data_IF_476339266071
#
_entry.id   IF_476339266071
#
_cell.length_a   1.000
_cell.length_b   1.000
_cell.length_c   1.000
_cell.angle_alpha   90.00
_cell.angle_beta   90.00
_cell.angle_gamma   90.00
#
_symmetry.space_group_name_H-M   'P 1'
#
loop_
_entity.id
_entity.type
_entity.pdbx_description
1 polymer ?
#
# COMPACT_ATOMS: atom_id res chain seq x y z
N UNK A 1 -16.65 -2.37 7.08
CA UNK A 1 -17.75 -2.31 6.79
C UNK A 1 -18.56 -3.48 6.29
N UNK A 2 -19.57 -4.26 7.07
CA UNK A 2 -19.86 -5.42 6.19
C UNK A 2 -18.58 -6.54 6.38
N UNK A 3 -19.03 -7.82 5.40
CA UNK A 3 -18.27 -8.62 5.61
C UNK A 3 -18.10 -9.70 4.33
N UNK A 4 -17.13 -9.82 3.38
CA UNK A 4 -16.39 -10.37 2.66
C UNK A 4 -16.36 -11.62 2.99
N UNK A 5 -17.12 -13.08 1.86
CA UNK A 5 -16.89 -14.15 2.81
C UNK A 5 -15.69 -14.81 1.90
N UNK A 6 -14.98 -15.84 2.21
CA UNK A 6 -14.26 -16.58 1.88
C UNK A 6 -12.61 -16.07 1.95
N UNK A 7 -11.66 -16.35 1.78
CA UNK A 7 -9.93 -16.06 1.57
C UNK A 7 -9.49 -16.42 0.15
N UNK A 8 -8.64 -14.52 -0.31
CA UNK A 8 -8.08 -14.79 -1.19
C UNK A 8 -6.97 -16.39 -1.27
N UNK A 9 -6.80 -17.22 -2.35
CA UNK A 9 -6.11 -18.10 -2.84
C UNK A 9 -6.55 -19.59 -2.07
N UNK A 10 -7.56 -19.69 -1.24
CA UNK A 10 -8.30 -20.62 -0.97
C UNK A 10 -9.46 -20.76 -1.49
N UNK A 11 -10.23 -21.98 -1.67
CA UNK A 11 -12.01 -22.06 -2.08
C UNK A 11 -12.87 -20.87 -1.20
N UNK A 12 -13.88 -20.43 -1.96
CA UNK A 12 -14.10 -19.64 -1.23
C UNK A 12 -15.40 -20.62 -0.06
N UNK A 13 -15.29 -21.48 -0.20
CA UNK A 13 -16.27 -22.58 0.50
C UNK A 13 -15.49 -23.35 2.20
N UNK A 14 -14.78 -23.02 1.99
CA UNK A 14 -13.72 -22.84 2.94
C UNK A 14 -14.06 -22.38 4.40
N UNK A 15 -14.11 -21.24 4.60
CA UNK A 15 -14.81 -19.80 5.33
C UNK A 15 -16.19 -19.21 5.20
N UNK A 16 -17.21 -20.42 5.50
CA UNK A 16 -18.45 -20.08 5.55
C UNK A 16 -18.67 -18.49 6.47
N UNK A 17 -18.92 -17.86 6.32
CA UNK A 17 -19.50 -16.58 7.25
C UNK A 17 -20.56 -15.77 6.26
N UNK A 18 -21.66 -15.46 7.54
CA UNK A 18 -22.67 -15.10 6.77
C UNK A 18 -22.13 -13.57 5.57
N UNK A 19 -22.72 -13.46 4.83
CA UNK A 19 -22.26 -12.29 3.70
C UNK A 19 -23.11 -10.79 4.26
N UNK A 20 -22.77 -9.66 5.27
CA UNK A 20 -23.13 -9.13 5.85
C UNK A 20 -23.12 -7.74 4.67
N UNK A 21 -24.02 -7.51 4.14
CA UNK A 21 -23.54 -6.52 3.07
C UNK A 21 -23.73 -5.07 4.24
N UNK A 22 -22.80 -4.18 3.81
CA UNK A 22 -22.44 -2.62 3.93
C UNK A 22 -23.42 -1.64 3.97
N UNK A 23 -24.27 -0.88 4.85
CA UNK A 23 -25.57 -0.08 4.65
C UNK A 23 -24.91 1.45 4.26
N UNK A 24 -25.86 2.00 3.22
CA UNK A 24 -25.56 3.25 2.78
C UNK A 24 -24.90 4.23 4.26
N UNK A 25 -25.74 4.51 5.07
CA UNK A 25 -26.20 4.83 6.63
C UNK A 25 -24.63 4.48 7.38
N UNK A 26 -24.34 3.47 7.72
CA UNK A 26 -22.94 2.96 8.07
C UNK A 26 -21.72 3.39 7.54
N UNK A 27 -21.54 3.54 5.86
CA UNK A 27 -20.78 3.94 5.15
C UNK A 27 -20.22 5.01 5.40
N UNK A 28 -21.81 6.30 5.12
CA UNK A 28 -21.74 7.75 5.48
C UNK A 28 -20.73 7.97 6.75
N UNK A 29 -21.43 7.25 7.91
CA UNK A 29 -21.11 7.75 9.52
C UNK A 29 -19.96 7.54 9.61
N UNK A 30 -19.11 6.39 8.71
CA UNK A 30 -17.87 5.65 8.99
C UNK A 30 -16.85 6.68 7.93
N UNK A 31 -17.39 6.80 7.07
CA UNK A 31 -16.82 8.05 6.16
C UNK A 31 -16.62 9.75 7.03
N UNK A 32 -17.37 10.01 7.24
CA UNK A 32 -17.66 11.49 8.09
C UNK A 32 -16.86 11.48 9.22
N UNK A 33 -16.86 10.16 10.09
CA UNK A 33 -15.86 10.54 11.86
C UNK A 33 -14.41 9.77 11.44
N UNK A 34 -13.91 9.22 9.94
CA UNK A 34 -13.00 8.44 9.46
C UNK A 34 -12.08 9.67 8.53
N UNK A 35 -12.66 10.57 7.55
CA UNK A 35 -12.07 10.94 6.27
C UNK A 35 -11.08 9.97 5.47
N UNK A 36 -11.43 8.48 5.43
CA UNK A 36 -10.94 7.73 4.48
C UNK A 36 -11.00 8.30 2.60
N UNK A 37 -10.26 8.04 1.79
CA UNK A 37 -9.76 8.54 0.69
C UNK A 37 -11.00 7.85 -0.43
N UNK A 38 -10.96 6.26 0.23
CA UNK A 38 -11.82 5.35 -0.31
C UNK A 38 -12.19 4.56 0.78
N UNK A 39 -13.48 3.51 -0.13
CA UNK A 39 -14.07 2.47 1.09
C UNK A 39 -14.25 1.70 -0.09
N UNK A 40 -13.97 0.07 0.85
CA UNK A 40 -14.57 -0.82 0.62
C UNK A 40 -15.88 -1.22 1.25
N UNK A 41 -16.88 -2.25 0.41
CA UNK A 41 -18.18 -2.44 0.48
C UNK A 41 -18.28 -3.59 0.57
N UNK A 42 -19.01 -3.87 0.95
CA UNK A 42 -19.76 -5.42 0.63
C UNK A 42 -21.50 -5.20 0.03
N UNK A 43 -21.12 -5.99 -1.30
CA UNK A 43 -22.62 -6.36 -1.78
C UNK A 43 -22.91 -7.41 -2.54
N UNK A 44 -22.18 -8.80 -2.01
CA UNK A 44 -21.96 -10.02 -2.42
C UNK A 44 -20.92 -10.65 -3.41
N UNK A 45 -20.16 -9.80 -3.21
CA UNK A 45 -18.99 -10.95 -3.53
C UNK A 45 -17.94 -11.36 -2.45
N UNK A 46 -17.31 -12.20 -2.79
CA UNK A 46 -16.59 -13.34 -1.87
C UNK A 46 -15.13 -14.11 -2.47
N UNK A 47 -14.41 -13.56 -1.55
CA UNK A 47 -13.01 -14.18 -2.33
C UNK A 47 -13.18 -15.67 -2.28
N UNK A 48 -11.87 -16.08 -3.29
CA UNK A 48 -11.57 -17.05 -3.64
C UNK A 48 -12.46 -17.83 -5.08
N UNK A 49 -11.99 -19.36 -4.94
CA UNK A 49 -12.78 -19.66 -5.74
C UNK A 49 -14.10 -20.32 -5.64
N UNK A 50 -15.05 -19.28 -6.44
CA UNK A 50 -16.63 -19.99 -6.37
C UNK A 50 -16.93 -20.59 -7.34
N UNK A 51 -17.77 -21.67 -6.75
CA UNK A 51 -18.95 -22.14 -7.80
C UNK A 51 -20.34 -21.77 -8.16
N UNK A 52 -20.33 -21.10 -9.26
CA UNK A 52 -21.16 -20.67 -9.86
C UNK A 52 -21.37 -18.97 -9.93
N UNK A 53 -22.38 -18.11 -9.94
CA UNK A 53 -22.48 -16.51 -9.80
C UNK A 53 -22.50 -15.87 -9.09
N UNK A 54 -21.90 -14.85 -8.65
CA UNK A 54 -21.84 -14.01 -7.34
C UNK A 54 -23.16 -13.15 -8.08
N UNK A 55 -24.45 -13.11 -7.14
CA UNK A 55 -25.29 -12.01 -7.35
C UNK A 55 -25.00 -10.53 -6.57
N UNK A 56 -24.53 -9.82 -7.27
CA UNK A 56 -24.33 -7.90 -6.76
C UNK A 56 -25.32 -7.44 -6.34
N UNK A 57 -25.86 -6.69 -5.14
CA UNK A 57 -26.39 -5.72 -5.28
C UNK A 57 -26.20 -4.14 -5.76
N UNK A 58 -26.72 -4.06 -7.16
CA UNK A 58 -26.22 -3.11 -7.48
C UNK A 58 -26.89 -1.95 -7.01
N UNK A 59 -28.20 -1.67 -6.94
CA UNK A 59 -29.28 -0.81 -6.04
C UNK A 59 -28.39 -0.56 -4.81
N UNK A 60 -28.23 -1.15 -3.88
CA UNK A 60 -27.24 -0.90 -2.93
C UNK A 60 -25.75 -0.15 -3.13
N UNK A 61 -24.95 -0.91 -4.28
CA UNK A 61 -24.09 0.08 -4.78
C UNK A 61 -24.09 1.38 -4.95
N UNK A 62 -25.26 1.67 -5.83
CA UNK A 62 -25.54 3.02 -6.27
C UNK A 62 -25.87 3.67 -4.98
N UNK A 63 -26.86 3.24 -4.01
CA UNK A 63 -27.53 4.33 -2.73
C UNK A 63 -25.51 4.37 -1.87
N UNK A 64 -24.70 3.69 -2.31
CA UNK A 64 -23.23 3.60 -1.40
C UNK A 64 -22.41 4.72 -1.74
N UNK A 65 -22.48 4.45 -3.69
CA UNK A 65 -21.92 5.90 -3.74
C UNK A 65 -22.36 7.18 -4.14
N UNK A 66 -23.83 7.24 -3.76
CA UNK A 66 -24.37 8.50 -3.22
C UNK A 66 -24.47 9.14 -2.25
N UNK A 67 -24.28 8.12 -1.45
CA UNK A 67 -23.83 8.83 -0.05
C UNK A 67 -22.74 9.05 0.92
N UNK A 68 -21.82 8.53 0.63
CA UNK A 68 -20.43 8.42 0.48
C UNK A 68 -19.72 9.71 -0.09
N UNK A 69 -19.86 9.87 -1.92
CA UNK A 69 -19.39 9.73 -2.82
C UNK A 69 -17.31 10.40 -2.67
N UNK A 70 -17.42 9.49 -2.32
CA UNK A 70 -15.78 8.68 -2.36
C UNK A 70 -15.51 7.61 -3.67
N UNK A 71 -14.84 7.19 -3.72
CA UNK A 71 -14.09 5.78 -4.50
C UNK A 71 -14.64 4.70 -3.96
N UNK A 72 -15.48 3.62 -4.09
CA UNK A 72 -15.51 2.71 -3.61
C UNK A 72 -14.75 1.65 -4.20
N UNK A 73 -14.13 0.46 -3.31
CA UNK A 73 -13.39 -0.99 -3.58
C UNK A 73 -13.92 -2.05 -3.12
N UNK A 74 -13.90 -3.01 -4.09
CA UNK A 74 -14.35 -4.26 -4.13
C UNK A 74 -13.59 -5.01 -4.09
N UNK A 75 -13.73 -6.02 -3.04
CA UNK A 75 -12.61 -7.01 -2.42
C UNK A 75 -13.74 -8.49 -3.07
N UNK A 76 -12.38 -9.31 -4.16
CA UNK A 76 -12.97 -10.74 -4.52
C UNK A 76 -13.79 -10.28 -6.26
N UNK A 77 -12.67 -9.68 -6.81
CA UNK A 77 -13.04 -9.77 -8.34
C UNK A 77 -13.30 -10.80 -9.58
N UNK A 78 -12.48 -11.61 -8.52
CA UNK A 78 -12.31 -13.19 -9.20
C UNK A 78 -13.54 -14.06 -9.66
N UNK A 79 -13.93 -14.15 -10.91
CA UNK A 79 -14.82 -14.97 -11.14
C UNK A 79 -16.41 -14.05 -11.73
N UNK A 80 -16.11 -12.66 -11.41
CA UNK A 80 -16.76 -12.11 -11.95
C UNK A 80 -16.81 -11.54 -13.79
N UNK A 81 -17.74 -11.41 -14.11
CA UNK A 81 -17.60 -11.13 -15.90
C UNK A 81 -17.93 -9.92 -16.44
N UNK A 82 -17.75 -9.40 -17.54
CA UNK A 82 -17.52 -8.51 -18.05
C UNK A 82 -18.55 -7.30 -17.48
N UNK A 83 -19.81 -7.51 -18.02
CA UNK A 83 -21.02 -7.07 -17.58
C UNK A 83 -21.21 -6.41 -16.15
N UNK A 84 -20.59 -7.73 -15.44
CA UNK A 84 -20.59 -7.38 -13.83
C UNK A 84 -19.85 -6.34 -13.52
N UNK A 85 -18.22 -6.51 -13.96
CA UNK A 85 -17.41 -4.96 -14.16
C UNK A 85 -17.70 -3.86 -14.53
N UNK A 86 -18.65 -3.76 -15.84
CA UNK A 86 -18.97 -2.14 -16.13
C UNK A 86 -19.75 -2.17 -15.30
N UNK A 87 -20.89 -2.53 -15.01
CA UNK A 87 -21.92 -2.15 -13.57
C UNK A 87 -21.04 -1.51 -12.36
N UNK A 88 -20.04 -2.22 -11.99
CA UNK A 88 -19.05 -1.93 -10.70
C UNK A 88 -18.55 -0.53 -11.21
N UNK A 89 -17.38 -0.13 -12.11
CA UNK A 89 -16.88 1.33 -12.52
C UNK A 89 -18.25 2.14 -12.74
N UNK A 90 -19.51 1.91 -13.26
CA UNK A 90 -20.45 2.53 -13.67
C UNK A 90 -20.89 3.23 -12.56
N UNK A 91 -21.33 2.53 -10.97
CA UNK A 91 -21.43 2.85 -9.89
C UNK A 91 -20.33 3.30 -8.88
N UNK A 92 -19.44 3.89 -9.35
CA UNK A 92 -18.04 4.38 -8.52
C UNK A 92 -17.31 3.51 -7.96
N UNK A 93 -17.29 2.16 -8.54
CA UNK A 93 -15.83 1.66 -7.94
C UNK A 93 -15.03 2.01 -8.83
N UNK A 94 -13.57 2.43 -8.18
CA UNK A 94 -12.33 2.74 -8.70
C UNK A 94 -11.41 1.77 -8.40
N UNK A 95 -11.56 0.97 -7.30
CA UNK A 95 -10.23 -0.60 -7.05
C UNK A 95 -11.13 -1.61 -7.31
N UNK A 96 -10.47 -2.48 -7.39
CA UNK A 96 -11.22 -4.13 -7.64
C UNK A 96 -9.72 -5.14 -7.37
N UNK A 97 -10.25 -5.86 -6.00
CA UNK A 97 -9.04 -6.25 -5.97
C UNK A 97 -9.40 -8.02 -6.80
N UNK A 98 -8.17 -8.78 -7.38
CA UNK A 98 -7.98 -9.55 -8.04
C UNK A 98 -7.43 -10.37 -7.96
N UNK A 99 -6.11 -11.14 -6.59
CA UNK A 99 -5.83 -12.56 -6.64
C UNK A 99 -5.86 -13.51 -7.52
N UNK A 100 -7.23 -13.87 -6.68
CA UNK A 100 -6.98 -15.44 -6.92
C UNK A 100 -7.42 -16.12 -8.72
N UNK A 101 -7.70 -15.17 -9.65
CA UNK A 101 -7.57 -15.03 -10.95
C UNK A 101 -6.29 -15.39 -11.21
N UNK A 102 -5.49 -14.79 -11.04
CA UNK A 102 -4.01 -13.97 -11.44
C UNK A 102 -3.39 -15.28 -10.81
N UNK A 103 -3.45 -15.78 -9.50
CA UNK A 103 -3.04 -17.36 -8.68
C UNK A 103 -3.18 -18.10 -9.63
N UNK A 104 -4.50 -18.49 -10.45
CA UNK A 104 -4.73 -19.70 -10.90
C UNK A 104 -4.10 -19.29 -12.44
N UNK A 105 -4.08 -18.15 -12.40
CA UNK A 105 -3.51 -18.25 -14.33
C UNK A 105 -1.61 -18.37 -14.14
N UNK A 106 -1.17 -18.29 -13.00
CA UNK A 106 -0.13 -18.38 -13.03
C UNK A 106 0.10 -20.29 -12.46
N UNK A 107 -0.38 -20.54 -11.75
CA UNK A 107 -0.76 -22.03 -11.32
C UNK A 107 -0.72 -22.59 -12.71
N UNK A 108 -1.67 -22.20 -13.75
CA UNK A 108 -2.10 -23.01 -14.97
C UNK A 108 -0.85 -23.07 -15.91
N UNK A 109 -0.18 -21.46 -16.06
CA UNK A 109 0.92 -21.73 -16.26
C UNK A 109 2.35 -22.69 -15.81
N UNK A 110 2.74 -22.71 -14.92
CA UNK A 110 3.74 -23.67 -13.96
C UNK A 110 3.23 -25.29 -14.39
N UNK A 111 1.62 -25.76 -14.28
CA UNK A 111 1.12 -26.67 -14.86
C UNK A 111 1.37 -27.36 -16.32
N UNK A 112 1.39 -26.47 -16.26
CA UNK A 112 1.78 -26.32 -18.87
C UNK A 112 3.03 -26.80 -18.62
N UNK A 113 3.85 -25.67 -18.33
CA UNK A 113 5.19 -26.28 -18.09
C UNK A 113 5.50 -27.58 -17.65
N UNK A 114 5.57 -28.16 -16.41
CA UNK A 114 5.48 -29.27 -15.58
C UNK A 114 5.04 -30.50 -16.74
N UNK A 115 4.08 -30.42 -17.16
CA UNK A 115 3.84 -31.25 -18.81
C UNK A 115 4.62 -31.89 -19.73
N UNK A 116 4.88 -30.05 -20.69
CA UNK A 116 5.83 -29.99 -21.47
C UNK A 116 7.30 -30.37 -21.33
N UNK A 117 8.50 -30.16 -19.74
CA UNK A 117 9.51 -30.54 -19.49
C UNK A 117 9.29 -31.05 -18.16
N UNK A 118 8.75 -32.23 -17.77
CA UNK A 118 8.69 -33.04 -16.54
C UNK A 118 10.09 -33.16 -15.63
N UNK A 119 10.98 -32.86 -16.44
CA UNK A 119 12.15 -32.81 -15.69
C UNK A 119 13.06 -31.66 -15.36
N UNK A 120 11.81 -30.61 -15.53
CA UNK A 120 12.68 -29.31 -15.82
C UNK A 120 12.51 -28.52 -14.27
N UNK A 121 13.67 -27.75 -13.82
CA UNK A 121 14.38 -27.03 -12.70
C UNK A 121 13.18 -26.68 -12.37
N UNK A 122 12.92 -25.51 -10.93
CA UNK A 122 12.35 -24.88 -10.71
C UNK A 122 12.11 -23.41 -11.31
N UNK A 123 13.29 -23.07 -11.90
CA UNK A 123 13.59 -22.18 -12.97
C UNK A 123 13.01 -22.09 -13.81
N UNK A 124 12.88 -23.21 -14.78
CA UNK A 124 11.96 -23.34 -16.19
C UNK A 124 10.45 -23.61 -15.70
N UNK A 125 9.94 -24.01 -14.82
CA UNK A 125 8.46 -23.54 -14.39
C UNK A 125 7.82 -22.61 -14.37
N UNK A 126 8.62 -21.67 -13.60
CA UNK A 126 8.03 -20.39 -13.58
C UNK A 126 8.76 -19.50 -14.83
N UNK A 127 9.21 -20.11 -15.70
CA UNK A 127 9.49 -19.14 -16.98
C UNK A 127 8.23 -18.44 -17.98
N UNK A 128 7.32 -18.69 -17.58
CA UNK A 128 6.21 -18.25 -18.44
C UNK A 128 5.27 -17.58 -17.53
N UNK A 129 5.15 -17.72 -16.19
CA UNK A 129 4.15 -17.04 -15.51
C UNK A 129 4.34 -15.90 -15.20
N UNK A 130 5.73 -15.23 -15.61
CA UNK A 130 5.28 -12.99 -15.61
C UNK A 130 4.66 -13.38 -16.91
N UNK A 131 4.79 -13.41 -18.13
CA UNK A 131 4.14 -13.01 -19.14
C UNK A 131 2.70 -13.68 -18.82
N UNK A 132 2.15 -14.43 -18.68
CA UNK A 132 0.66 -14.97 -18.19
C UNK A 132 -0.12 -14.29 -17.46
N UNK A 133 0.57 -13.90 -16.08
CA UNK A 133 -0.11 -13.07 -15.48
C UNK A 133 -0.09 -11.75 -15.97
N UNK A 134 0.65 -11.29 -16.73
CA UNK A 134 0.88 -10.03 -17.48
C UNK A 134 0.00 -9.22 -18.44
N UNK A 135 -0.73 -10.80 -19.43
CA UNK A 135 -1.27 -11.09 -20.13
C UNK A 135 -2.96 -10.85 -19.56
N UNK A 136 -3.07 -11.61 -18.32
CA UNK A 136 -4.23 -11.19 -17.74
C UNK A 136 -4.57 -9.89 -17.28
N UNK A 137 -3.21 -9.39 -16.71
CA UNK A 137 -3.52 -7.81 -15.77
C UNK A 137 -3.39 -7.20 -17.30
N UNK A 138 -2.91 -7.07 -18.65
CA UNK A 138 -3.57 -6.05 -19.38
C UNK A 138 -4.86 -6.46 -20.11
N UNK A 139 -5.69 -7.73 -20.10
CA UNK A 139 -7.27 -8.10 -20.19
C UNK A 139 -7.67 -7.11 -18.82
N UNK A 140 -7.22 -6.84 -18.46
CA UNK A 140 -8.26 -6.65 -17.28
C UNK A 140 -8.49 -5.18 -17.49
N UNK A 141 -7.03 -4.32 -17.22
CA UNK A 141 -6.92 -3.23 -17.94
C UNK A 141 -7.73 -2.66 -18.43
N UNK A 142 -8.11 -3.46 -20.01
CA UNK A 142 -9.18 -2.99 -20.93
C UNK A 142 -10.48 -2.87 -20.46
N UNK A 143 -10.80 -4.26 -19.49
CA UNK A 143 -12.02 -4.21 -19.47
C UNK A 143 -12.82 -3.73 -18.70
N UNK A 144 -11.66 -3.24 -17.29
CA UNK A 144 -12.15 -2.00 -16.31
C UNK A 144 -12.09 -0.71 -16.65
N UNK A 145 -11.83 -0.19 -17.98
CA UNK A 145 -11.52 1.04 -18.77
C UNK A 145 -10.51 2.09 -17.84
N UNK A 146 -9.45 0.74 -17.69
CA UNK A 146 -8.43 2.06 -17.85
C UNK A 146 -7.29 1.88 -18.22
N UNK A 147 -7.13 0.83 -19.26
CA UNK A 147 -5.90 0.89 -20.51
C UNK A 147 -5.88 2.46 -21.18
N UNK A 148 -4.55 2.92 -21.30
CA UNK A 148 -4.63 3.90 -22.17
C UNK A 148 -4.51 5.35 -21.00
N UNK A 149 -5.17 5.15 -20.09
CA UNK A 149 -5.58 6.58 -18.92
C UNK A 149 -4.25 7.14 -18.42
N UNK A 150 -3.31 6.77 -18.34
CA UNK A 150 -1.77 6.83 -17.34
C UNK A 150 -1.66 7.90 -17.68
N UNK A 151 -1.49 8.89 -19.04
CA UNK A 151 -0.67 10.04 -19.59
C UNK A 151 -2.26 11.06 -18.65
N UNK A 152 -3.32 10.79 -19.10
CA UNK A 152 -4.26 11.93 -18.20
C UNK A 152 -4.25 11.74 -16.55
N UNK A 153 -3.73 10.52 -16.08
CA UNK A 153 -3.95 10.28 -14.56
C UNK A 153 -2.42 11.60 -14.51
N UNK A 154 -1.45 11.39 -15.00
CA UNK A 154 -0.02 11.73 -14.39
C UNK A 154 -0.13 13.76 -14.96
N UNK A 155 -1.06 14.01 -15.71
CA UNK A 155 -0.84 15.31 -15.75
C UNK A 155 -2.07 15.91 -14.70
N UNK A 156 -2.73 14.83 -14.07
CA UNK A 156 -3.82 15.84 -13.22
C UNK A 156 -3.34 15.29 -11.48
N UNK A 157 -2.44 14.21 -11.35
CA UNK A 157 -1.83 13.88 -9.89
C UNK A 157 -1.04 13.87 -9.49
N UNK A 158 -0.66 14.69 -8.86
CA UNK A 158 0.96 15.11 -7.85
C UNK A 158 1.63 13.78 -7.81
N UNK A 159 2.58 13.19 -8.77
CA UNK A 159 3.45 12.25 -8.48
C UNK A 159 4.19 11.78 -6.88
N UNK A 160 3.79 10.41 -6.40
CA UNK A 160 4.36 10.19 -4.92
C UNK A 160 6.25 10.21 -5.06
N UNK A 161 6.08 11.42 -4.36
CA UNK A 161 7.80 11.55 -4.94
C UNK A 161 8.49 10.95 -3.51
N UNK A 162 9.29 10.64 -3.07
CA UNK A 162 9.99 10.13 -1.45
C UNK A 162 10.67 11.76 -1.37
N UNK A 163 10.33 11.81 0.24
CA UNK A 163 11.13 12.94 0.52
C UNK A 163 12.65 12.44 1.37
N UNK A 164 13.80 12.84 1.71
CA UNK A 164 14.64 12.22 2.43
C UNK A 164 14.92 13.46 3.56
N UNK A 165 14.55 13.30 4.62
CA UNK A 165 14.99 14.44 6.25
C UNK A 165 16.61 13.93 5.89
N UNK A 166 17.48 14.82 5.90
CA UNK A 166 18.74 14.75 6.47
C UNK A 166 19.45 15.57 7.18
N UNK A 167 20.25 14.61 8.50
CA UNK A 167 20.62 15.16 9.37
C UNK A 167 21.77 15.11 9.69
N UNK A 168 22.81 16.43 9.53
CA UNK A 168 24.78 16.01 9.62
C UNK A 168 24.57 16.64 10.95
N UNK A 169 25.03 16.01 11.75
CA UNK A 169 25.47 16.38 13.46
C UNK A 169 27.01 16.27 13.48
N UNK A 170 27.53 16.42 14.78
CA UNK A 170 28.69 16.17 16.11
C UNK A 170 28.26 15.96 16.98
N UNK A 171 28.82 15.43 18.29
CA UNK A 171 28.20 15.15 19.27
C UNK A 171 28.94 16.35 20.40
N UNK A 172 27.92 16.47 21.21
CA UNK A 172 28.52 17.61 22.43
C UNK A 172 29.26 16.49 23.27
N UNK A 173 30.36 17.67 23.41
CA UNK A 173 31.35 17.53 24.31
C UNK A 173 31.04 17.17 25.69
N UNK A 174 29.63 17.42 26.34
CA UNK A 174 28.83 17.27 27.55
C UNK A 174 28.08 16.28 27.42
N UNK A 175 27.72 15.47 26.39
CA UNK A 175 26.91 14.57 26.08
C UNK A 175 27.13 13.49 26.98
N UNK A 176 26.37 13.01 27.79
CA UNK A 176 26.35 11.98 29.26
C UNK A 176 26.03 11.01 28.10
N UNK A 177 25.24 10.40 27.13
CA UNK A 177 24.77 9.62 26.33
C UNK A 177 25.70 8.60 25.59
N UNK A 178 25.22 7.29 25.57
CA UNK A 178 26.31 6.51 24.52
C UNK A 178 26.01 7.22 23.10
N UNK A 179 26.40 6.92 21.93
CA UNK A 179 26.21 7.71 20.52
C UNK A 179 25.47 6.29 20.00
N UNK A 180 26.04 5.13 20.35
CA UNK A 180 25.41 3.55 19.84
C UNK A 180 24.10 3.57 20.67
N UNK A 181 23.60 3.97 21.17
CA UNK A 181 22.46 3.93 22.55
C UNK A 181 21.17 5.07 21.87
N UNK A 182 22.27 6.21 21.23
CA UNK A 182 21.66 7.48 21.16
C UNK A 182 20.67 6.97 19.65
N UNK A 183 21.23 6.48 18.83
CA UNK A 183 21.68 5.80 16.95
C UNK A 183 20.38 4.80 17.22
N UNK A 184 20.56 3.68 18.44
CA UNK A 184 19.68 2.30 17.88
C UNK A 184 18.15 2.87 18.79
N UNK A 185 18.03 3.82 19.64
CA UNK A 185 16.99 4.26 20.11
C UNK A 185 15.97 4.96 19.33
N UNK A 186 16.88 5.80 18.59
CA UNK A 186 16.12 7.01 17.38
C UNK A 186 15.54 6.37 16.38
N UNK A 187 16.11 4.79 15.91
CA UNK A 187 16.39 4.56 15.17
C UNK A 187 14.96 3.90 15.15
N UNK A 188 14.92 2.88 16.04
CA UNK A 188 13.39 2.19 16.89
C UNK A 188 12.15 3.50 17.07
N UNK A 189 12.36 4.19 16.78
CA UNK A 189 11.39 4.90 17.48
C UNK A 189 10.83 5.56 16.11
N UNK A 190 11.54 6.74 15.35
CA UNK A 190 11.47 7.11 14.02
C UNK A 190 10.64 5.65 13.04
N UNK A 191 11.41 4.52 12.87
CA UNK A 191 11.01 3.98 12.13
C UNK A 191 9.24 3.42 12.12
N UNK A 192 9.13 3.83 13.77
CA UNK A 192 6.84 3.20 14.11
C UNK A 192 6.64 4.51 13.43
N UNK A 193 7.14 5.48 13.14
CA UNK A 193 6.19 6.81 12.80
C UNK A 193 5.48 6.56 11.56
N UNK A 194 4.01 7.14 11.50
CA UNK A 194 3.25 6.92 10.15
C UNK A 194 3.79 7.53 8.95
N UNK A 195 4.25 6.97 7.74
CA UNK A 195 4.88 7.25 6.88
C UNK A 195 6.62 7.21 6.46
N UNK A 196 7.00 6.84 7.64
CA UNK A 196 8.48 7.11 7.63
C UNK A 196 8.57 5.23 6.94
N UNK A 197 9.98 5.51 5.80
CA UNK A 197 9.86 4.37 4.98
C UNK A 197 10.90 3.73 5.73
N UNK A 198 12.25 4.36 5.93
CA UNK A 198 13.65 4.06 6.07
C UNK A 198 13.96 5.04 7.49
N UNK A 199 15.00 4.78 8.23
CA UNK A 199 15.71 5.21 8.80
C UNK A 199 17.19 4.54 8.63
N UNK A 200 18.08 5.77 8.43
CA UNK A 200 19.57 5.08 8.34
C UNK A 200 20.15 6.42 9.60
N UNK A 201 21.45 5.69 9.58
CA UNK A 201 22.06 6.45 10.81
C UNK A 201 23.75 6.13 10.10
N UNK A 202 24.32 7.00 10.34
CA UNK A 202 26.26 6.47 9.73
C UNK A 202 26.98 7.60 10.63
N UNK A 203 28.21 7.41 10.60
CA UNK A 203 29.26 7.87 10.92
C UNK A 203 29.89 8.10 9.40
N UNK A 204 30.92 8.92 9.57
CA UNK A 204 32.08 9.69 8.50
C UNK A 204 33.18 8.60 8.52
N UNK A 205 33.17 8.29 7.49
CA UNK A 205 34.77 7.60 7.24
C UNK A 205 35.77 8.09 7.44
N UNK A 206 35.79 9.49 6.69
CA UNK A 206 37.06 10.53 6.94
C UNK A 206 37.54 11.29 8.40
N UNK A 207 38.51 10.94 8.55
CA UNK A 207 39.09 11.30 9.72
C UNK A 207 39.12 13.06 10.52
N UNK A 208 39.19 13.36 9.22
CA UNK A 208 38.55 15.38 9.33
C UNK A 208 37.31 15.52 8.84
N UNK A 209 36.77 15.16 8.96
CA UNK A 209 35.11 15.41 7.78
C UNK A 209 34.20 16.77 9.16
N UNK A 210 33.59 17.84 8.52
CA UNK A 210 33.01 18.83 9.31
C UNK A 210 32.17 18.02 9.87
N UNK A 211 31.06 17.13 9.52
CA UNK A 211 30.58 16.79 10.67
C UNK A 211 30.41 14.99 10.38
N UNK A 212 30.94 14.69 11.98
CA UNK A 212 30.86 13.20 11.80
C UNK A 212 30.09 12.13 11.81
N UNK A 213 28.59 12.56 12.36
CA UNK A 213 27.35 12.23 12.34
C UNK A 213 26.19 12.21 10.78
N UNK A 214 25.40 11.31 10.63
CA UNK A 214 24.29 11.70 10.01
C UNK A 214 22.64 10.53 10.02
N UNK A 215 22.04 11.24 9.93
CA UNK A 215 20.38 10.75 10.12
C UNK A 215 20.16 10.73 8.51
N UNK A 216 19.57 9.83 8.19
CA UNK A 216 18.77 9.81 6.76
C UNK A 216 17.08 8.88 7.34
N UNK A 217 16.23 10.15 7.01
CA UNK A 217 14.88 9.70 7.26
C UNK A 217 14.33 9.60 6.24
N UNK A 218 13.30 8.62 5.25
CA UNK A 218 12.58 8.63 4.27
C UNK A 218 11.76 8.51 4.47
N UNK A 219 10.89 9.56 4.15
CA UNK A 219 9.47 9.54 4.01
C UNK A 219 8.95 9.56 2.53
N UNK A 220 7.62 8.74 2.82
CA UNK A 220 6.59 8.39 1.97
C UNK A 220 6.50 9.34 0.86
N UNK A 221 6.34 10.91 1.40
CA UNK A 221 5.91 12.20 0.58
C UNK A 221 5.97 13.25 1.53
N UNK A 222 6.06 14.04 1.01
CA UNK A 222 5.96 15.51 1.41
C UNK A 222 5.20 15.92 3.12
N UNK A 223 3.92 14.97 2.82
CA UNK A 223 2.57 15.30 3.97
C UNK A 223 3.27 14.28 5.32
N UNK A 224 3.67 13.65 4.81
CA UNK A 224 4.14 12.71 5.66
C UNK A 224 5.36 13.08 6.60
N UNK A 225 6.78 13.76 5.36
CA UNK A 225 6.82 14.82 6.77
C UNK A 225 7.12 15.74 7.53
N UNK A 226 5.64 16.51 7.33
CA UNK A 226 4.81 17.41 7.94
C UNK A 226 4.43 17.06 8.89
N UNK A 227 4.08 15.97 8.67
CA UNK A 227 2.75 14.86 9.74
C UNK A 227 3.65 14.38 10.73
N UNK A 228 5.53 14.05 10.57
CA UNK A 228 5.90 13.43 11.30
C UNK A 228 6.81 14.52 12.27
N UNK A 229 7.05 15.82 11.78
CA UNK A 229 7.28 16.76 12.35
C UNK A 229 6.47 16.97 13.69
N UNK A 230 5.12 17.09 13.52
CA UNK A 230 4.51 17.24 14.53
C UNK A 230 3.95 16.35 15.55
N UNK A 231 4.43 14.66 15.30
CA UNK A 231 4.12 13.66 15.66
C UNK A 231 4.88 13.35 17.61
N UNK A 232 4.58 13.30 18.24
CA UNK A 232 4.99 13.60 19.38
C UNK A 232 5.91 12.84 19.93
N UNK A 233 6.09 11.72 19.88
CA UNK A 233 7.13 10.52 19.59
C UNK A 233 8.53 11.83 18.91
N UNK A 234 8.29 11.87 17.47
CA UNK A 234 9.98 12.50 17.35
C UNK A 234 9.88 13.71 18.22
N UNK A 235 8.67 14.57 18.29
CA UNK A 235 9.59 15.93 19.08
C UNK A 235 9.94 15.01 20.91
N UNK A 236 9.43 14.22 21.66
CA UNK A 236 9.95 13.83 22.60
C UNK A 236 11.35 13.16 22.71
N UNK A 237 11.55 12.45 21.57
CA UNK A 237 13.29 11.79 20.84
C UNK A 237 13.98 13.20 20.70
N UNK A 238 13.54 13.97 19.97
CA UNK A 238 14.16 15.52 19.72
C UNK A 238 14.94 16.52 20.95
N UNK A 239 13.99 16.61 21.96
CA UNK A 239 13.91 17.51 22.98
C UNK A 239 14.63 16.43 24.17
N UNK A 240 14.50 15.15 24.49
CA UNK A 240 15.16 14.48 25.68
C UNK A 240 16.37 13.79 25.01
N UNK A 241 16.35 12.99 24.26
CA UNK A 241 17.67 12.39 23.56
C UNK A 241 18.79 13.42 22.82
N UNK A 242 17.86 13.61 21.79
CA UNK A 242 18.89 13.78 20.47
C UNK A 242 19.42 15.32 20.86
N UNK A 243 18.54 16.55 20.88
CA UNK A 243 18.97 18.13 21.25
C UNK A 243 20.44 18.38 22.18
N UNK A 244 20.15 17.69 23.48
CA UNK A 244 21.32 17.67 24.39
C UNK A 244 22.61 17.09 24.14
N UNK A 245 22.38 15.74 23.01
CA UNK A 245 23.58 15.65 23.10
C UNK A 245 24.34 15.54 21.36
N UNK A 246 23.74 16.50 20.78
CA UNK A 246 24.37 16.97 19.36
C UNK A 246 25.00 18.42 19.86
N UNK A 247 25.97 18.80 19.26
CA UNK A 247 26.12 20.21 18.38
C UNK A 247 26.26 20.22 16.90
N UNK A 248 26.64 21.21 16.29
CA UNK A 248 26.84 21.84 14.94
C UNK A 248 26.25 21.01 13.56
N UNK A 249 24.61 21.27 13.96
CA UNK A 249 24.31 20.52 13.39
C UNK A 249 23.31 21.19 12.22
N UNK A 250 22.71 20.35 10.81
CA UNK A 250 22.00 21.02 9.63
C UNK A 250 21.43 19.82 8.99
N UNK A 251 19.97 20.60 8.75
CA UNK A 251 19.00 19.59 8.63
C UNK A 251 18.15 20.31 7.15
N UNK A 252 18.56 19.16 6.44
CA UNK A 252 17.85 19.26 5.00
C UNK A 252 16.86 18.18 4.76
N UNK A 253 16.11 18.86 3.95
CA UNK A 253 14.96 18.12 3.43
C UNK A 253 15.72 18.44 1.74
N UNK A 254 15.38 16.78 0.76
CA UNK A 254 15.19 16.12 -0.27
C UNK A 254 14.13 15.79 -1.02
N UNK A 255 13.79 16.11 -1.70
CA UNK A 255 12.46 15.78 -2.45
C UNK A 255 13.24 15.18 -3.76
N UNK A 256 12.64 13.51 -4.05
CA UNK A 256 13.13 12.66 -5.38
C UNK A 256 12.55 13.28 -6.31
N UNK A 257 13.51 13.47 -7.51
CA UNK A 257 13.11 13.97 -8.74
C UNK A 257 13.29 12.85 -9.60
N UNK A 258 12.24 12.89 -10.56
CA UNK A 258 11.64 12.23 -11.80
C UNK A 258 12.28 12.75 -12.84
#
# INVERSE_FOLDING_TARGET
LGYVAGREGEGAEQHPGETAFTLPSEAKAYVDRTGVDFLAVSIGTVQGRMNGRAKLDYARLKQLNQSVNIPLVIHGGSGLNEDQFHKLTSNGVAKIDYYTALSDVAAKAMRKRSKENPKGSFTDLKKDVKAAIGNEAQRCLRQWGSAGRAAEILERCEPWLSVEHLIVHNMSAHSTQSLDSLMSEGKRILSQIPGVREVFTGEATEENSKYSFCWSVRFTHKAALDSFREHQDFDSFLKKQFSPSVSDLICIDYQEKI
#
